data_IF_037431618065
#
_entry.id   IF_037431618065
#
_cell.length_a   1.000
_cell.length_b   1.000
_cell.length_c   1.000
_cell.angle_alpha   90.00
_cell.angle_beta   90.00
_cell.angle_gamma   90.00
#
_symmetry.space_group_name_H-M   'P 1'
#
loop_
_entity.id
_entity.type
_entity.pdbx_description
1 polymer ?
#
# COMPACT_ATOMS: atom_id res chain seq x y z
N UNK A 1 5.12 -20.73 -0.39
CA UNK A 1 5.09 -19.44 -0.76
C UNK A 1 5.10 -19.09 0.47
N UNK A 2 6.02 -18.10 0.68
CA UNK A 2 6.43 -17.09 1.82
C UNK A 2 5.24 -15.94 1.63
N UNK A 3 3.91 -15.48 1.83
CA UNK A 3 3.45 -14.29 1.47
C UNK A 3 3.53 -13.12 2.70
N UNK A 4 4.67 -13.28 2.55
CA UNK A 4 5.46 -12.26 3.65
C UNK A 4 4.72 -11.15 3.06
N UNK A 5 4.21 -10.09 3.37
CA UNK A 5 3.97 -8.54 2.73
C UNK A 5 5.51 -8.13 3.26
N UNK A 6 6.16 -7.36 1.58
CA UNK A 6 7.20 -6.95 1.81
C UNK A 6 7.07 -5.51 2.41
N UNK A 7 8.04 -5.20 3.53
CA UNK A 7 8.14 -3.84 3.77
C UNK A 7 7.94 -2.76 1.98
N UNK A 8 7.30 -1.84 2.36
CA UNK A 8 7.06 -1.11 1.47
C UNK A 8 5.87 -0.74 0.38
N UNK A 9 4.83 -2.00 1.23
CA UNK A 9 3.46 -2.39 0.63
C UNK A 9 2.81 -1.28 0.92
N UNK A 10 2.01 -0.97 -0.71
CA UNK A 10 0.95 0.14 -1.10
C UNK A 10 -0.53 -0.59 -0.03
N UNK A 11 -1.04 -0.45 1.09
CA UNK A 11 -2.22 -0.62 1.47
C UNK A 11 -3.45 0.04 1.32
N UNK A 12 -4.59 -0.37 1.03
CA UNK A 12 -5.99 0.04 0.99
C UNK A 12 -6.69 0.13 2.05
N UNK A 13 -6.97 0.45 2.62
CA UNK A 13 -8.39 0.67 3.89
C UNK A 13 -9.40 -0.08 3.63
N UNK A 14 -10.17 -1.62 3.96
CA UNK A 14 -11.21 -2.19 3.97
C UNK A 14 -12.36 -1.16 4.79
N UNK A 15 -13.02 -0.66 3.93
CA UNK A 15 -14.28 0.16 4.57
C UNK A 15 -15.12 -0.17 6.05
N UNK A 16 -15.55 -1.81 5.46
CA UNK A 16 -16.51 -2.32 6.67
C UNK A 16 -15.47 -2.94 8.12
N UNK A 17 -14.63 -3.26 7.80
CA UNK A 17 -13.58 -4.02 9.35
C UNK A 17 -12.35 -2.79 9.18
N UNK A 18 -11.87 -1.74 8.55
CA UNK A 18 -11.28 -0.28 8.97
C UNK A 18 -9.57 -1.48 8.65
N UNK A 19 -9.62 -2.42 8.81
CA UNK A 19 -8.02 -3.42 8.49
C UNK A 19 -7.27 -2.77 6.91
N UNK A 20 -5.94 -3.06 7.08
CA UNK A 20 -5.55 -2.77 5.98
C UNK A 20 -5.11 -3.74 5.26
N UNK A 21 -4.95 -4.26 3.82
CA UNK A 21 -4.96 -5.40 2.80
C UNK A 21 -4.01 -4.84 1.70
N UNK A 22 -3.18 -5.31 0.61
CA UNK A 22 -2.83 -4.96 -0.49
C UNK A 22 -4.05 -4.03 -1.25
N UNK A 23 -3.34 -3.16 -2.34
CA UNK A 23 -4.21 -2.20 -2.58
C UNK A 23 -4.40 -2.67 -3.95
N UNK A 24 -5.47 -3.57 -4.29
CA UNK A 24 -5.37 -3.83 -6.18
C UNK A 24 -6.06 -3.03 -7.21
N UNK A 25 -5.90 -3.29 -8.27
CA UNK A 25 -6.19 -2.09 -9.00
C UNK A 25 -7.89 -1.91 -9.49
N UNK A 26 -8.51 -3.00 -8.90
CA UNK A 26 -9.93 -2.65 -9.01
C UNK A 26 -10.53 -3.24 -7.44
N UNK A 27 -11.43 -2.99 -6.99
CA UNK A 27 -12.41 -3.46 -5.69
C UNK A 27 -13.69 -2.63 -5.93
N UNK A 28 -14.64 -2.75 -4.49
CA UNK A 28 -15.22 -2.31 -3.97
C UNK A 28 -15.61 -2.05 -3.00
N UNK A 29 -14.97 -2.54 -1.57
CA UNK A 29 -14.94 -2.37 -0.23
C UNK A 29 -13.76 -0.75 0.00
N UNK A 30 -13.46 -0.48 -0.92
CA UNK A 30 -12.64 0.60 -0.22
C UNK A 30 -11.24 0.12 -0.22
N UNK A 31 -10.52 -0.99 -0.41
CA UNK A 31 -9.00 -1.41 -0.52
C UNK A 31 -8.38 -0.76 -1.75
N UNK A 32 -9.60 -0.64 -2.74
CA UNK A 32 -8.96 -0.67 -3.95
C UNK A 32 -8.25 0.61 -3.86
N UNK A 33 -8.43 1.87 -3.28
CA UNK A 33 -7.82 3.20 -2.85
C UNK A 33 -6.64 2.84 -2.10
N UNK A 34 -5.23 3.05 -2.53
CA UNK A 34 -4.24 3.48 -1.54
C UNK A 34 -3.85 4.31 -0.51
N UNK A 35 -3.97 4.11 0.40
CA UNK A 35 -4.07 5.19 1.79
C UNK A 35 -3.06 4.78 2.94
N UNK A 36 -1.70 3.61 2.79
CA UNK A 36 -1.10 3.31 3.65
C UNK A 36 0.54 2.75 3.00
N UNK A 37 1.12 3.05 3.66
CA UNK A 37 2.51 2.27 3.24
C UNK A 37 3.46 1.18 4.87
N UNK A 38 3.66 0.01 4.24
CA UNK A 38 3.46 -0.93 5.25
C UNK A 38 5.45 -0.76 5.47
N UNK A 39 5.53 -0.74 6.95
CA UNK A 39 7.20 -0.37 7.42
C UNK A 39 7.66 -1.46 7.65
N UNK A 40 7.36 -2.25 8.26
CA UNK A 40 7.96 -4.00 8.76
C UNK A 40 7.18 -5.16 7.94
N UNK A 41 7.88 -6.15 7.71
CA UNK A 41 7.26 -7.13 7.24
C UNK A 41 6.55 -7.75 7.82
N UNK A 42 5.22 -8.12 7.42
CA UNK A 42 4.14 -8.81 8.35
C UNK A 42 4.04 -10.24 7.95
N UNK A 43 3.66 -10.98 8.71
CA UNK A 43 3.27 -12.46 8.02
C UNK A 43 2.00 -12.86 8.81
N UNK A 44 0.94 -12.33 7.42
CA UNK A 44 -0.76 -12.38 7.33
C UNK A 44 -1.02 -14.04 6.75
N UNK A 45 -0.43 -14.74 6.62
CA UNK A 45 -0.91 -15.63 6.09
C UNK A 45 -1.92 -16.74 6.34
N UNK A 46 -2.20 -17.08 7.41
CA UNK A 46 -2.92 -17.45 8.54
C UNK A 46 -4.01 -16.92 8.90
N UNK A 47 -3.96 -15.96 9.29
CA UNK A 47 -4.47 -14.96 9.72
C UNK A 47 -4.17 -13.08 9.47
N UNK A 48 -5.23 -12.32 9.87
CA UNK A 48 -4.62 -11.12 10.38
C UNK A 48 -3.81 -10.60 11.11
N UNK A 49 -2.40 -9.92 11.23
CA UNK A 49 -1.25 -9.48 11.64
C UNK A 49 -1.85 -8.17 12.02
N UNK A 50 -0.66 -7.47 12.97
CA UNK A 50 -0.87 -6.57 13.39
C UNK A 50 0.62 -5.95 12.71
N UNK A 51 0.23 -4.65 11.96
CA UNK A 51 2.00 -3.97 11.17
C UNK A 51 2.24 -2.26 11.76
N UNK A 52 2.82 -1.61 11.39
CA UNK A 52 3.20 -0.47 11.10
C UNK A 52 3.27 -0.01 10.28
N UNK A 53 2.13 1.08 9.72
CA UNK A 53 2.04 1.61 8.26
C UNK A 53 2.25 3.32 8.60
N UNK A 54 2.56 3.78 7.41
CA UNK A 54 2.76 4.82 7.30
C UNK A 54 1.06 5.66 6.56
N UNK A 55 -0.01 5.61 7.56
CA UNK A 55 -1.13 5.62 6.97
C UNK A 55 -1.34 7.52 6.34
N UNK A 56 -0.59 7.90 7.26
CA UNK A 56 -1.06 9.85 7.10
C UNK A 56 0.20 10.61 7.10
N UNK A 57 -0.03 11.87 5.85
CA UNK A 57 1.46 12.57 6.08
C UNK A 57 1.40 13.73 7.61
N UNK A 58 2.32 14.37 6.72
CA UNK A 58 3.49 14.54 6.00
C UNK A 58 4.80 13.42 6.12
N UNK A 59 4.62 12.76 4.74
CA UNK A 59 6.07 11.98 4.66
C UNK A 59 6.32 11.79 3.30
N UNK A 60 7.78 11.21 3.36
CA UNK A 60 8.43 11.19 1.78
C UNK A 60 8.58 9.51 2.21
N UNK A 61 8.11 9.10 1.29
CA UNK A 61 8.96 7.30 0.96
C UNK A 61 9.74 7.33 -0.71
N UNK A 62 10.55 6.51 -0.94
CA UNK A 62 10.75 6.02 -1.91
C UNK A 62 10.27 5.51 -2.78
N UNK A 63 10.06 5.77 -4.29
CA UNK A 63 9.21 5.49 -4.87
C UNK A 63 9.56 4.22 -5.48
N UNK A 64 11.02 3.73 -5.30
CA UNK A 64 11.63 2.62 -5.95
C UNK A 64 11.07 1.06 -4.85
N UNK A 65 11.28 1.90 -3.52
CA UNK A 65 11.16 1.27 -2.59
C UNK A 65 9.50 0.68 -2.39
N UNK A 66 8.55 0.98 -3.10
CA UNK A 66 7.31 0.54 -3.23
C UNK A 66 6.51 -0.76 -3.64
N UNK A 67 5.89 -1.19 -3.15
CA UNK A 67 5.64 -2.92 -3.58
C UNK A 67 4.78 -2.95 -3.72
N UNK A 68 3.81 -3.03 -4.93
CA UNK A 68 2.72 -3.32 -5.70
C UNK A 68 1.70 -4.71 -5.23
N UNK A 69 0.52 -4.68 -5.34
CA UNK A 69 -0.40 -5.42 -5.53
C UNK A 69 -0.26 -6.04 -7.12
N UNK A 70 -0.34 -7.69 -7.14
CA UNK A 70 -0.09 -8.29 -8.48
C UNK A 70 -0.78 -7.71 -9.79
N UNK A 71 -2.12 -7.19 -9.77
CA UNK A 71 -3.17 -6.68 -10.59
C UNK A 71 -2.53 -5.28 -10.86
N UNK A 72 -1.26 -4.52 -10.41
CA UNK A 72 -1.01 -3.13 -10.51
C UNK A 72 0.05 -2.98 -10.90
N UNK A 73 0.45 -3.54 -12.19
CA UNK A 73 1.95 -3.59 -12.92
C UNK A 73 1.55 -2.97 -13.86
N UNK A 74 0.96 -1.89 -14.28
CA UNK A 74 1.34 -1.61 -15.63
C UNK A 74 0.95 0.31 -15.64
N UNK A 75 2.11 1.04 -16.42
CA UNK A 75 2.10 2.71 -16.44
C UNK A 75 1.16 3.69 -16.01
N UNK A 76 0.13 2.68 -16.59
CA UNK A 76 -1.28 3.43 -15.95
C UNK A 76 -1.56 3.77 -14.56
N UNK A 77 -1.33 2.15 -13.86
CA UNK A 77 -1.71 2.21 -12.24
C UNK A 77 -1.05 2.11 -11.48
N UNK A 78 0.36 2.33 -11.66
CA UNK A 78 1.18 3.05 -10.92
C UNK A 78 1.24 4.48 -10.37
N UNK A 79 1.20 5.26 -11.06
CA UNK A 79 0.91 6.93 -10.99
C UNK A 79 -0.55 6.97 -10.35
N UNK A 80 -1.35 6.23 -10.71
CA UNK A 80 -2.58 6.04 -9.99
C UNK A 80 -2.61 5.89 -8.50
N UNK A 81 -1.96 4.65 -8.24
CA UNK A 81 -1.46 4.72 -6.57
C UNK A 81 -0.88 5.42 -6.14
N UNK A 82 0.52 6.22 -6.57
CA UNK A 82 1.08 7.26 -6.20
C UNK A 82 0.36 8.40 -5.85
N UNK A 83 -0.61 8.76 -6.75
CA UNK A 83 -1.32 9.94 -7.07
C UNK A 83 -2.53 9.91 -5.46
N UNK A 84 -2.83 8.83 -5.46
CA UNK A 84 -3.61 8.43 -4.14
C UNK A 84 -2.61 8.24 -2.88
N UNK A 85 -1.53 7.63 -2.93
CA UNK A 85 -0.34 8.48 -1.57
C UNK A 85 -0.81 9.59 -1.16
N UNK A 86 -0.56 10.47 -2.63
CA UNK A 86 -0.06 11.43 -1.97
C UNK A 86 -1.80 12.14 -1.70
N UNK A 87 -2.10 12.28 -1.99
CA UNK A 87 -3.68 12.77 -1.38
C UNK A 87 -4.05 12.14 -0.22
N UNK A 88 -3.41 11.56 0.28
CA UNK A 88 -3.04 11.10 2.33
C UNK A 88 -1.67 11.95 2.59
N UNK A 89 -0.89 12.38 1.91
CA UNK A 89 0.29 13.45 2.28
C UNK A 89 1.31 12.37 2.08
N UNK A 90 1.22 10.98 1.48
CA UNK A 90 2.50 10.30 1.45
C UNK A 90 3.10 10.47 -0.01
N UNK A 91 4.33 11.27 -0.08
CA UNK A 91 5.00 11.18 -1.69
C UNK A 91 5.96 10.57 -1.78
N UNK A 92 5.52 10.10 -2.65
CA UNK A 92 6.76 9.03 -3.15
C UNK A 92 7.56 10.21 -4.14
N UNK A 93 8.60 10.02 -3.83
CA UNK A 93 10.04 10.30 -4.47
C UNK A 93 11.19 9.43 -5.16
N UNK A 94 11.55 9.73 -6.42
CA UNK A 94 13.24 8.97 -6.65
C UNK A 94 13.73 9.17 -5.77
N UNK A 95 14.49 8.01 -5.77
CA UNK A 95 16.07 8.29 -4.86
C UNK A 95 17.02 9.22 -6.32
N UNK A 96 17.63 9.38 -5.45
CA UNK A 96 19.36 9.80 -5.62
C UNK A 96 19.96 8.50 -6.24
#
# INVERSE_FOLDING_TARGET
>A
MKNTVAPGAVLGRITASGKYTLSAATGADGAQVAVAVLLYPVNATLADAVGIVVARGPSIVSRAGLAYEGTVNDAAKIPGKIAQLASVGIIARDGV
#
